data_IF_606485942907
#
_entry.id   IF_606485942907
#
_cell.length_a   1.000
_cell.length_b   1.000
_cell.length_c   1.000
_cell.angle_alpha   90.00
_cell.angle_beta   90.00
_cell.angle_gamma   90.00
#
_symmetry.space_group_name_H-M   'P 1'
#
loop_
_entity.id
_entity.type
_entity.pdbx_description
1 polymer ?
#
# COMPACT_ATOMS: atom_id res chain seq x y z
N UNK A 1 -9.54 -22.73 -4.23
CA UNK A 1 -8.75 -23.09 -3.17
C UNK A 1 -7.97 -24.52 -3.36
N UNK A 2 -6.64 -24.08 -2.65
CA UNK A 2 -5.58 -25.34 -2.64
C UNK A 2 -5.26 -25.68 -1.00
N UNK A 3 -6.39 -26.55 -0.85
CA UNK A 3 -6.22 -26.97 0.60
C UNK A 3 -5.17 -27.79 1.10
N UNK A 4 -4.05 -28.27 0.13
CA UNK A 4 -2.58 -29.01 0.80
C UNK A 4 -1.95 -28.90 -0.59
N UNK A 5 -0.82 -28.06 -0.44
CA UNK A 5 0.74 -28.47 -0.99
C UNK A 5 1.57 -29.37 -0.02
N UNK A 6 1.86 -30.72 -0.73
CA UNK A 6 2.55 -31.16 -0.59
C UNK A 6 4.05 -31.31 -1.34
N UNK A 7 5.01 -31.77 -0.47
CA UNK A 7 6.56 -32.01 -1.35
C UNK A 7 7.06 -33.01 -0.88
N UNK A 8 7.37 -34.00 -1.40
CA UNK A 8 7.50 -35.31 -0.76
C UNK A 8 8.72 -35.74 -1.40
N UNK A 9 9.74 -36.93 -0.98
CA UNK A 9 10.56 -37.61 -1.58
C UNK A 9 10.60 -38.73 -2.21
N UNK A 10 10.75 -39.27 -3.26
CA UNK A 10 10.61 -40.31 -3.94
C UNK A 10 10.12 -41.48 -2.75
N UNK A 11 9.33 -41.90 -3.16
CA UNK A 11 9.10 -43.26 -2.26
C UNK A 11 8.41 -43.18 -1.19
N UNK A 12 7.93 -41.68 -1.06
CA UNK A 12 6.89 -41.56 0.41
C UNK A 12 5.34 -41.23 0.08
N UNK A 13 4.51 -41.49 0.58
CA UNK A 13 2.98 -41.54 0.24
C UNK A 13 2.51 -40.17 0.40
N UNK A 14 2.40 -39.88 -0.81
CA UNK A 14 1.06 -38.19 -0.78
C UNK A 14 -0.04 -38.77 0.36
N UNK A 15 -0.06 -37.96 1.50
CA UNK A 15 -1.17 -37.60 2.04
C UNK A 15 -2.37 -37.36 1.26
N UNK A 16 -3.61 -38.43 1.32
CA UNK A 16 -4.93 -37.91 0.53
C UNK A 16 -5.75 -37.38 0.91
N UNK A 17 -6.62 -36.23 0.49
CA UNK A 17 -7.98 -35.52 1.11
C UNK A 17 -8.70 -36.83 1.98
N UNK A 18 -9.18 -36.50 3.01
CA UNK A 18 -10.67 -37.28 3.68
C UNK A 18 -11.47 -37.34 2.83
N UNK A 19 -12.05 -38.22 2.17
CA UNK A 19 -13.30 -38.45 1.36
C UNK A 19 -15.14 -38.16 1.98
N UNK A 20 -14.69 -38.62 3.21
CA UNK A 20 -15.45 -38.57 4.54
C UNK A 20 -16.32 -37.39 4.26
N UNK A 21 -17.89 -37.07 4.30
CA UNK A 21 -18.47 -36.90 4.77
C UNK A 21 -18.64 -35.95 5.86
N UNK A 22 -18.25 -36.52 7.10
CA UNK A 22 -17.80 -36.10 8.31
C UNK A 22 -17.01 -34.95 8.05
N UNK A 23 -15.76 -35.68 7.92
CA UNK A 23 -14.47 -34.89 7.61
C UNK A 23 -14.36 -33.37 7.10
N UNK A 24 -15.03 -33.20 5.73
CA UNK A 24 -15.59 -32.83 5.46
C UNK A 24 -16.21 -31.21 6.26
N UNK A 25 -17.41 -31.52 6.63
CA UNK A 25 -18.65 -30.85 6.96
C UNK A 25 -17.94 -30.30 8.60
N UNK A 26 -17.41 -31.25 8.91
CA UNK A 26 -16.04 -30.79 10.69
C UNK A 26 -15.25 -29.64 9.84
N UNK A 27 -14.32 -29.60 8.91
CA UNK A 27 -13.66 -28.83 8.36
C UNK A 27 -14.03 -27.55 8.02
N UNK A 28 -15.08 -27.82 7.35
CA UNK A 28 -15.95 -26.52 6.74
C UNK A 28 -16.52 -25.66 7.99
N UNK A 29 -17.21 -26.52 9.09
CA UNK A 29 -17.71 -25.96 10.08
C UNK A 29 -16.41 -25.03 11.08
N UNK A 30 -15.18 -25.99 11.37
CA UNK A 30 -13.87 -25.63 11.72
C UNK A 30 -14.01 -23.97 11.07
N UNK A 31 -13.61 -24.23 9.88
CA UNK A 31 -12.61 -23.15 9.10
C UNK A 31 -13.96 -21.76 9.14
N UNK A 32 -15.33 -22.45 9.05
CA UNK A 32 -16.61 -21.03 9.22
C UNK A 32 -16.02 -20.69 10.83
N UNK A 33 -16.31 -21.17 11.78
CA UNK A 33 -15.34 -20.82 13.31
C UNK A 33 -14.23 -19.71 13.04
N UNK A 34 -13.31 -20.56 12.39
CA UNK A 34 -11.96 -20.03 12.75
C UNK A 34 -11.95 -18.48 11.83
N UNK A 35 -12.67 -18.47 10.84
CA UNK A 35 -13.26 -17.25 10.20
C UNK A 35 -13.76 -16.04 10.95
N UNK A 36 -14.16 -16.37 11.85
CA UNK A 36 -14.93 -15.36 12.93
C UNK A 36 -13.80 -14.92 14.17
N UNK A 37 -12.52 -15.60 14.61
CA UNK A 37 -11.45 -14.99 15.35
C UNK A 37 -10.31 -14.84 14.53
N UNK A 38 -9.68 -15.23 13.65
CA UNK A 38 -8.93 -15.21 12.86
C UNK A 38 -8.84 -13.58 11.52
N UNK A 39 -8.43 -12.95 12.11
CA UNK A 39 -8.04 -11.64 11.02
C UNK A 39 -7.18 -11.82 10.10
N UNK A 40 -7.20 -11.71 8.82
CA UNK A 40 -6.81 -12.24 8.05
C UNK A 40 -6.07 -11.31 7.87
N UNK A 41 -6.28 -9.69 7.88
CA UNK A 41 -5.58 -8.10 7.57
C UNK A 41 -4.47 -8.19 8.27
N UNK A 42 -4.85 -9.25 9.75
CA UNK A 42 -3.21 -8.83 10.57
C UNK A 42 -2.23 -9.47 9.55
N UNK A 43 -0.45 -8.90 9.61
CA UNK A 43 0.42 -9.12 9.10
C UNK A 43 0.93 -10.04 9.97
N UNK A 44 0.62 -10.84 11.02
CA UNK A 44 1.30 -11.66 12.50
C UNK A 44 1.94 -10.28 13.52
N UNK A 45 0.49 -10.25 14.19
CA UNK A 45 0.82 -8.92 15.29
C UNK A 45 1.37 -9.62 16.38
N UNK A 46 2.00 -9.49 16.86
CA UNK A 46 2.91 -9.97 17.94
C UNK A 46 2.01 -9.19 19.55
N UNK A 47 1.47 -8.27 19.59
CA UNK A 47 1.35 -7.48 20.62
C UNK A 47 -0.45 -7.54 20.68
N UNK A 48 -0.74 -7.55 21.82
CA UNK A 48 -2.01 -7.73 23.01
C UNK A 48 -2.50 -6.85 22.88
N UNK A 49 -3.96 -6.15 21.99
CA UNK A 49 -4.65 -4.61 22.11
C UNK A 49 -4.83 -4.13 23.18
N UNK A 50 -4.17 -4.75 24.22
CA UNK A 50 -4.41 -3.80 25.76
C UNK A 50 -3.00 -2.97 26.19
N UNK A 51 -1.80 -2.78 25.17
CA UNK A 51 -0.76 -2.22 24.92
C UNK A 51 -1.09 -1.34 24.30
N UNK A 52 -0.63 -0.14 24.72
CA UNK A 52 -0.16 1.04 23.90
C UNK A 52 0.24 0.72 22.50
N UNK A 53 -0.39 0.50 21.74
CA UNK A 53 0.51 -0.11 20.72
C UNK A 53 -0.11 0.46 18.93
N UNK A 54 0.88 1.35 18.51
CA UNK A 54 0.52 1.88 17.29
C UNK A 54 0.10 1.12 16.31
N UNK A 55 -1.57 1.55 15.52
CA UNK A 55 -2.10 0.77 14.44
C UNK A 55 -1.80 1.24 13.11
N UNK A 56 -0.95 0.78 11.89
CA UNK A 56 -0.61 1.21 10.83
C UNK A 56 -1.20 -0.02 9.59
N UNK A 57 -2.23 0.82 9.07
CA UNK A 57 -2.75 0.55 8.07
C UNK A 57 -1.83 0.27 6.65
N UNK A 58 -1.76 -0.45 5.85
CA UNK A 58 -1.29 -0.55 4.25
C UNK A 58 -2.39 -0.60 3.35
N UNK A 59 -2.62 0.12 2.25
CA UNK A 59 -3.29 -0.03 1.32
C UNK A 59 -2.88 -0.22 0.02
N UNK A 60 -2.02 -0.73 0.18
CA UNK A 60 -1.28 -1.51 -1.28
C UNK A 60 -0.74 -2.91 -1.17
N UNK A 61 -0.19 -4.30 -1.98
CA UNK A 61 -0.05 -5.59 -2.01
C UNK A 61 0.69 -5.97 -0.89
N UNK A 62 -0.06 -7.09 -0.95
CA UNK A 62 0.96 -7.57 0.45
C UNK A 62 2.24 -7.94 0.78
N UNK A 63 3.02 -8.16 -0.61
CA UNK A 63 4.79 -8.12 -0.75
C UNK A 63 5.04 -6.97 -0.35
N UNK A 64 4.74 -5.83 -0.77
CA UNK A 64 4.89 -4.52 0.16
C UNK A 64 4.82 -4.50 1.91
N UNK A 65 3.49 -4.95 1.73
CA UNK A 65 3.07 -5.02 3.52
C UNK A 65 4.01 -5.52 4.12
N UNK A 66 4.44 -7.02 3.36
CA UNK A 66 5.66 -8.02 4.36
C UNK A 66 6.81 -7.51 4.74
N UNK A 67 7.19 -6.36 3.44
CA UNK A 67 8.71 -5.79 3.35
C UNK A 67 8.54 -4.89 4.50
N UNK A 68 7.64 -3.68 4.50
CA UNK A 68 7.27 -3.04 5.66
C UNK A 68 7.39 -2.95 6.83
N UNK A 69 6.36 -4.47 7.61
CA UNK A 69 5.95 -5.17 8.86
C UNK A 69 7.88 -5.55 9.11
N UNK A 70 8.50 -6.18 8.58
CA UNK A 70 10.12 -6.98 8.65
C UNK A 70 10.62 -5.40 8.79
N UNK A 71 10.84 -3.98 8.39
CA UNK A 71 10.95 -3.09 8.79
C UNK A 71 10.96 -2.50 10.03
N UNK A 72 9.89 -2.72 10.03
CA UNK A 72 9.03 -2.32 11.61
C UNK A 72 9.66 -2.92 12.55
N UNK A 73 9.83 -4.55 12.52
CA UNK A 73 10.16 -5.34 13.77
C UNK A 73 11.36 -5.47 13.45
N UNK A 74 12.01 -5.35 12.46
CA UNK A 74 13.90 -5.59 12.81
C UNK A 74 14.47 -4.10 13.21
N UNK A 75 13.87 -2.96 12.67
CA UNK A 75 14.21 -1.56 12.64
C UNK A 75 13.80 -1.03 13.33
N UNK A 76 12.42 -0.66 13.33
CA UNK A 76 11.43 0.62 13.92
C UNK A 76 11.07 0.47 15.42
N UNK A 77 10.56 -0.33 15.86
CA UNK A 77 9.67 -1.34 17.26
C UNK A 77 11.22 -1.49 18.35
N UNK A 78 12.51 -2.35 17.67
CA UNK A 78 13.88 -2.09 18.72
C UNK A 78 14.16 -0.59 19.18
N UNK A 79 14.19 -0.04 17.84
CA UNK A 79 14.89 1.26 18.19
C UNK A 79 14.32 2.34 19.00
N UNK A 80 12.89 2.50 18.95
CA UNK A 80 12.05 3.35 19.33
C UNK A 80 11.27 2.86 20.84
N UNK A 81 11.64 1.94 20.42
CA UNK A 81 10.68 0.81 21.96
C UNK A 81 8.75 1.04 21.51
N UNK A 82 8.36 1.63 20.31
CA UNK A 82 7.31 1.45 20.07
C UNK A 82 6.57 0.29 19.61
N UNK A 83 5.31 -0.30 20.42
CA UNK A 83 5.07 -1.74 19.44
C UNK A 83 4.51 -1.11 18.15
N UNK A 84 4.36 -2.02 16.84
CA UNK A 84 3.20 -1.35 15.86
C UNK A 84 2.76 -2.35 15.07
N UNK A 85 1.70 -2.82 14.91
CA UNK A 85 0.68 -3.65 14.39
C UNK A 85 0.36 -3.19 12.91
N UNK A 86 1.02 -4.03 12.29
CA UNK A 86 0.49 -3.71 10.50
C UNK A 86 -0.44 -4.71 10.05
N UNK A 87 -1.44 -3.62 9.68
CA UNK A 87 -2.16 -4.37 9.06
C UNK A 87 -2.65 -4.32 7.22
N UNK A 88 -3.03 -4.92 6.25
CA UNK A 88 -3.54 -5.08 4.75
C UNK A 88 -4.66 -4.80 4.98
N UNK A 89 -5.37 -3.57 4.24
CA UNK A 89 -6.51 -3.21 4.20
C UNK A 89 -6.86 -2.53 3.34
N UNK A 90 -8.57 -3.12 2.49
CA UNK A 90 -8.96 -2.69 1.69
C UNK A 90 -8.76 -0.97 1.41
N UNK A 91 -8.60 -0.40 0.68
CA UNK A 91 -8.77 1.00 0.27
C UNK A 91 -10.10 1.68 0.99
N UNK A 92 -11.35 0.76 0.24
CA UNK A 92 -12.51 1.29 0.34
C UNK A 92 -13.12 1.78 1.75
N UNK A 93 -12.05 0.36 2.56
CA UNK A 93 -12.96 0.40 4.09
C UNK A 93 -12.14 1.86 4.88
N UNK A 94 -11.05 2.09 4.81
CA UNK A 94 -10.35 3.08 5.37
C UNK A 94 -11.61 4.49 6.09
N UNK A 95 -12.39 5.31 5.05
CA UNK A 95 -13.17 6.22 5.22
C UNK A 95 -13.80 5.44 6.04
N UNK A 96 -15.00 4.77 5.97
CA UNK A 96 -15.71 4.05 6.84
C UNK A 96 -15.19 4.11 8.70
N UNK A 97 -14.10 3.30 8.44
CA UNK A 97 -13.61 3.09 9.59
C UNK A 97 -13.03 4.01 10.06
N UNK A 98 -12.54 5.15 10.05
CA UNK A 98 -12.25 6.45 10.83
C UNK A 98 -13.19 7.33 11.05
N UNK A 99 -14.57 7.00 10.31
CA UNK A 99 -15.70 7.90 10.62
C UNK A 99 -16.51 7.08 11.86
N UNK A 100 -16.53 5.34 11.99
CA UNK A 100 -16.81 4.65 12.50
C UNK A 100 -15.68 4.90 13.99
N UNK A 101 -14.92 5.89 14.28
CA UNK A 101 -14.40 5.60 15.25
C UNK A 101 -13.25 4.49 15.31
N UNK A 102 -13.41 3.87 14.62
CA UNK A 102 -11.90 3.04 14.44
C UNK A 102 -11.21 2.68 13.44
N UNK A 103 -10.79 3.97 13.45
CA UNK A 103 -10.17 4.21 12.20
C UNK A 103 -8.38 4.18 12.63
N UNK A 104 -6.74 3.47 11.67
CA UNK A 104 -5.54 3.64 12.25
C UNK A 104 -5.05 4.65 12.69
N UNK A 105 -3.88 4.48 13.22
CA UNK A 105 -3.14 5.90 14.04
C UNK A 105 -2.59 6.45 12.81
N UNK A 106 -2.00 6.06 11.43
CA UNK A 106 -1.09 5.76 11.01
C UNK A 106 -1.56 5.27 8.93
N UNK A 107 -1.74 5.98 7.79
CA UNK A 107 -1.87 4.95 6.83
C UNK A 107 -0.86 5.34 5.86
N UNK A 108 -0.42 4.01 5.23
CA UNK A 108 0.84 3.93 4.86
C UNK A 108 0.42 3.80 2.74
N UNK A 109 0.22 4.50 1.75
CA UNK A 109 0.50 3.68 0.54
C UNK A 109 -1.03 4.63 -0.05
N UNK A 110 -1.80 5.73 0.20
CA UNK A 110 -2.70 6.02 0.03
C UNK A 110 -2.42 7.16 -1.23
N UNK A 111 -4.07 6.91 -2.34
CA UNK A 111 -3.39 7.78 -3.31
C UNK A 111 -3.29 9.33 -3.06
N UNK A 112 -2.42 9.98 -4.01
CA UNK A 112 -2.16 11.42 -3.42
C UNK A 112 -3.79 12.50 -3.26
N UNK A 113 -4.48 12.42 -4.63
CA UNK A 113 -5.31 12.69 -3.48
C UNK A 113 -6.71 12.24 -2.53
N UNK A 114 -6.43 11.29 -1.73
CA UNK A 114 -7.27 11.43 -0.29
C UNK A 114 -6.55 12.21 0.52
N UNK A 115 -5.44 12.87 0.98
CA UNK A 115 -5.31 13.49 2.18
C UNK A 115 -6.15 14.62 2.49
N UNK A 116 -6.20 15.37 1.01
CA UNK A 116 -7.42 16.57 1.37
C UNK A 116 -8.17 16.06 1.40
N UNK A 117 -8.88 15.35 0.41
CA UNK A 117 -10.37 14.49 0.74
C UNK A 117 -10.74 14.14 2.13
N UNK A 118 -9.69 13.75 2.67
CA UNK A 118 -10.21 13.26 3.91
C UNK A 118 -10.21 15.13 4.98
N UNK A 119 -8.75 15.29 4.77
CA UNK A 119 -8.90 16.61 5.50
C UNK A 119 -10.17 17.89 5.77
N UNK A 120 -11.08 17.62 4.55
CA UNK A 120 -11.98 18.06 4.19
C UNK A 120 -13.57 17.42 4.76
N UNK A 121 -12.84 16.11 5.77
CA UNK A 121 -13.94 15.34 6.08
C UNK A 121 -13.71 15.25 7.85
N UNK A 122 -12.18 16.08 8.02
CA UNK A 122 -11.69 16.05 9.56
C UNK A 122 -11.48 14.76 9.43
N UNK A 123 -11.14 13.93 9.03
CA UNK A 123 -10.74 12.59 9.04
C UNK A 123 -8.92 11.92 8.78
N UNK A 124 -8.30 13.27 8.70
CA UNK A 124 -6.49 13.25 9.82
C UNK A 124 -6.20 14.31 9.71
N UNK A 125 -5.00 14.42 10.55
CA UNK A 125 -4.37 15.29 11.32
C UNK A 125 -3.75 16.46 10.72
N UNK A 126 -3.82 18.08 10.79
CA UNK A 126 -2.78 18.65 10.34
C UNK A 126 -1.63 18.99 10.48
N UNK A 127 -0.81 18.16 9.90
CA UNK A 127 0.97 17.94 10.39
C UNK A 127 1.46 19.57 10.57
N UNK A 128 0.99 20.68 10.58
CA UNK A 128 1.54 21.92 10.56
C UNK A 128 1.45 21.79 12.33
N UNK A 129 1.11 21.19 12.83
CA UNK A 129 1.15 21.20 14.82
C UNK A 129 2.33 20.46 15.00
N UNK A 130 2.80 19.42 14.26
CA UNK A 130 4.44 19.07 14.58
C UNK A 130 5.25 19.83 14.51
N UNK A 131 6.36 20.05 15.86
CA UNK A 131 7.39 21.40 15.66
C UNK A 131 8.31 20.72 14.75
N UNK A 132 8.57 19.60 14.43
CA UNK A 132 9.97 18.81 13.88
C UNK A 132 9.46 18.36 12.55
N UNK A 133 8.25 18.74 11.69
CA UNK A 133 7.34 19.08 10.40
C UNK A 133 8.93 19.69 9.57
N UNK A 134 8.88 20.36 9.86
CA UNK A 134 9.78 21.08 8.64
C UNK A 134 11.43 20.36 8.02
N UNK A 135 12.03 19.46 9.22
CA UNK A 135 13.22 18.74 9.08
C UNK A 135 12.92 17.41 8.54
N UNK A 136 11.63 17.17 8.83
CA UNK A 136 11.18 15.63 7.81
C UNK A 136 10.85 16.50 6.43
N UNK A 137 10.46 17.65 6.07
CA UNK A 137 10.20 18.46 4.38
C UNK A 137 11.07 18.51 4.12
N UNK A 138 12.71 19.09 4.52
CA UNK A 138 13.77 19.53 4.15
C UNK A 138 14.54 18.01 3.15
N UNK A 139 13.64 16.65 4.08
CA UNK A 139 13.97 15.74 2.96
C UNK A 139 13.44 15.28 1.52
N UNK A 140 12.24 15.88 1.05
CA UNK A 140 11.81 16.25 0.11
C UNK A 140 12.03 16.91 -0.75
N UNK A 141 11.42 17.30 -1.98
CA UNK A 141 11.32 18.49 -3.11
C UNK A 141 9.86 19.28 -2.76
N UNK A 142 9.63 20.60 -2.59
CA UNK A 142 8.45 21.35 -2.30
C UNK A 142 7.47 20.20 -3.26
N UNK A 143 7.76 19.90 -4.59
CA UNK A 143 6.86 19.89 -5.51
C UNK A 143 6.23 18.66 -5.09
N UNK A 144 6.94 17.73 -3.98
CA UNK A 144 6.55 16.12 -3.72
C UNK A 144 5.11 16.64 -2.75
N UNK A 145 5.24 17.48 -2.10
CA UNK A 145 4.35 17.30 -0.60
C UNK A 145 2.77 18.17 -1.10
N UNK A 146 3.40 19.49 -2.33
CA UNK A 146 2.08 20.49 -2.61
C UNK A 146 0.97 19.73 -2.95
N UNK A 147 0.52 18.58 -3.35
CA UNK A 147 -0.40 17.92 -3.36
C UNK A 147 -1.38 17.69 -2.13
N UNK A 148 -0.30 17.49 -1.03
CA UNK A 148 -1.24 17.02 0.13
C UNK A 148 -1.35 18.45 0.67
N UNK A 149 -0.66 19.83 0.88
CA UNK A 149 -1.45 20.70 1.30
C UNK A 149 -3.02 21.64 0.98
N UNK A 150 -3.38 22.19 1.83
CA UNK A 150 -4.28 22.71 1.90
C UNK A 150 -5.07 23.93 2.80
N UNK A 151 -5.29 24.95 2.33
CA UNK A 151 -6.09 26.12 3.24
C UNK A 151 -4.28 26.50 4.73
N UNK A 152 -3.84 25.85 4.06
CA UNK A 152 -2.14 26.42 5.19
C UNK A 152 -2.07 25.08 5.77
N UNK A 153 -2.63 24.39 5.73
CA UNK A 153 -2.67 22.74 6.34
C UNK A 153 -1.37 22.05 5.30
N UNK A 154 -1.14 20.93 6.30
CA UNK A 154 -0.17 19.70 5.33
C UNK A 154 -1.07 18.60 5.93
N UNK A 155 -1.70 17.13 5.34
CA UNK A 155 -2.41 16.18 5.36
C UNK A 155 -1.47 14.84 5.69
N UNK A 156 -0.13 15.05 4.24
CA UNK A 156 0.14 13.73 4.95
C UNK A 156 1.65 13.78 4.25
N UNK A 157 2.26 12.77 4.08
CA UNK A 157 4.33 13.25 3.86
C UNK A 157 4.04 12.20 2.45
N UNK A 158 5.20 12.54 1.59
CA UNK A 158 5.61 11.94 0.35
C UNK A 158 6.26 10.34 0.95
N UNK A 159 5.09 9.13 0.40
CA UNK A 159 6.17 8.23 0.19
C UNK A 159 7.03 7.96 -1.03
N UNK A 160 6.52 8.15 -2.26
CA UNK A 160 6.69 8.08 -3.58
C UNK A 160 6.42 9.15 -4.15
N UNK A 161 7.56 9.78 -5.40
CA UNK A 161 7.20 10.46 -6.35
C UNK A 161 6.93 9.82 -7.69
N UNK A 162 6.09 10.23 -8.35
CA UNK A 162 6.06 9.97 -9.66
C UNK A 162 5.92 10.65 -10.85
N UNK A 163 6.75 10.50 -11.74
CA UNK A 163 6.54 11.63 -12.83
C UNK A 163 6.16 10.62 -13.85
N UNK A 164 5.41 11.59 -14.84
CA UNK A 164 5.42 11.04 -16.14
C UNK A 164 6.76 11.46 -17.24
N UNK A 165 7.47 10.36 -17.96
CA UNK A 165 8.17 10.42 -18.78
C UNK A 165 7.96 9.94 -20.03
N UNK A 166 8.27 10.89 -21.45
CA UNK A 166 8.21 10.16 -22.43
C UNK A 166 9.47 9.13 -22.73
N UNK A 167 9.01 8.37 -23.24
CA UNK A 167 10.25 7.31 -23.66
C UNK A 167 9.87 7.38 -25.20
N UNK A 168 11.23 7.03 -26.06
CA UNK A 168 11.01 7.23 -27.30
C UNK A 168 12.46 6.53 -28.00
N UNK A 169 12.20 5.86 -29.04
CA UNK A 169 13.35 5.00 -29.89
C UNK A 169 13.53 5.90 -31.05
N UNK A 170 14.74 6.11 -30.11
CA UNK A 170 16.11 7.03 -31.52
C UNK A 170 16.19 6.52 -32.43
N UNK A 171 16.60 5.36 -32.53
CA UNK A 171 16.45 4.65 -34.00
C UNK A 171 15.62 4.95 -35.11
N UNK A 172 14.09 4.96 -34.69
CA UNK A 172 12.67 5.19 -35.32
C UNK A 172 12.65 6.69 -35.94
N UNK A 173 12.93 7.70 -34.44
CA UNK A 173 12.81 8.68 -34.75
C UNK A 173 13.63 9.53 -35.98
N UNK A 174 15.31 8.71 -36.23
CA UNK A 174 15.79 8.67 -37.24
C UNK A 174 15.70 8.61 -38.30
N UNK A 175 15.04 7.39 -38.83
CA UNK A 175 14.29 6.59 -39.79
C UNK A 175 13.55 7.85 -40.31
N UNK A 176 12.51 8.25 -39.91
CA UNK A 176 11.68 9.06 -40.21
C UNK A 176 12.09 10.59 -40.31
N UNK A 177 13.29 10.65 -40.20
CA UNK A 177 13.71 12.16 -40.08
C UNK A 177 12.87 13.26 -39.07
N UNK A 178 12.94 12.57 -37.71
CA UNK A 178 12.02 13.00 -36.66
C UNK A 178 12.75 13.50 -35.87
N UNK A 179 12.56 14.57 -35.18
CA UNK A 179 13.18 15.31 -33.98
C UNK A 179 12.60 14.67 -32.42
N UNK A 180 13.02 14.38 -31.48
CA UNK A 180 12.75 14.40 -30.42
C UNK A 180 11.77 15.71 -30.09
N UNK A 181 10.14 15.34 -29.88
CA UNK A 181 9.62 16.61 -29.09
C UNK A 181 9.53 17.11 -28.05
N UNK A 182 9.82 18.41 -28.10
CA UNK A 182 9.83 19.16 -27.04
C UNK A 182 8.40 20.00 -26.51
N UNK A 183 7.30 19.93 -26.75
CA UNK A 183 6.27 20.08 -27.33
C UNK A 183 4.79 19.35 -27.01
N UNK A 184 3.68 19.32 -26.71
CA UNK A 184 2.74 18.53 -27.13
C UNK A 184 2.62 18.52 -28.75
N UNK A 185 2.60 19.86 -28.67
CA UNK A 185 2.19 19.99 -30.43
C UNK A 185 3.04 19.51 -31.15
N UNK A 186 4.18 19.88 -31.03
CA UNK A 186 5.61 18.79 -31.81
C UNK A 186 5.17 17.36 -32.11
N UNK A 187 4.67 16.68 -30.78
CA UNK A 187 4.49 15.28 -30.36
C UNK A 187 3.41 15.31 -31.39
N UNK A 188 2.07 16.04 -31.09
CA UNK A 188 1.00 15.68 -32.08
C UNK A 188 1.33 15.70 -33.36
N UNK A 189 2.00 16.87 -34.10
CA UNK A 189 2.45 17.33 -35.10
C UNK A 189 3.41 15.81 -35.46
N UNK A 190 3.78 15.32 -35.58
CA UNK A 190 4.59 13.80 -36.07
C UNK A 190 3.77 12.88 -35.89
N UNK A 191 2.54 12.77 -34.95
CA UNK A 191 1.71 11.41 -35.47
C UNK A 191 1.28 10.82 -36.78
N UNK A 192 0.83 11.52 -37.39
CA UNK A 192 0.87 11.44 -38.79
C UNK A 192 2.36 10.70 -39.77
N UNK A 193 3.28 10.92 -39.63
CA UNK A 193 3.98 10.72 -40.03
C UNK A 193 4.28 8.56 -39.39
N UNK A 194 4.41 8.79 -37.62
CA UNK A 194 4.44 7.57 -37.29
C UNK A 194 3.40 6.64 -37.34
N UNK A 195 2.10 6.83 -37.40
CA UNK A 195 1.21 6.27 -37.81
C UNK A 195 0.87 5.88 -39.18
N UNK A 196 1.55 6.64 -40.33
CA UNK A 196 1.33 6.19 -41.74
C UNK A 196 2.21 4.92 -42.29
N UNK A 197 3.39 4.82 -41.36
CA UNK A 197 4.73 3.99 -41.70
C UNK A 197 3.98 2.77 -41.01
#
# INVERSE_FOLDING_TARGET
DIDLIAITADGVTVPQPSENFLDRALHELKSCVTSYFVDYNALGDVYDASEDVLEVWILTGRDQSTVLKTMVDDTFTPSTGIPVNVMLVDPNALLNAVVAGNGPDVVISTDSWNPVNYALRHAVEDLTQFDDLQEVLDQFYPSAYAAFSFNGGLYALPETQLCSILFYRSDILEEYGLSVPETWDDLIAMLPTIQGA
#
